data_IF_613327679652
#
_entry.id   IF_613327679652
#
_cell.length_a   1.000
_cell.length_b   1.000
_cell.length_c   1.000
_cell.angle_alpha   90.00
_cell.angle_beta   90.00
_cell.angle_gamma   90.00
#
_symmetry.space_group_name_H-M   'P 1'
#
loop_
_entity.id
_entity.type
_entity.pdbx_description
1 polymer ?
#
# COMPACT_ATOMS: atom_id res chain seq x y z
N UNK A 1 -11.01 43.51 17.26
CA UNK A 1 -11.17 42.90 15.81
C UNK A 1 -10.43 42.45 15.01
N UNK A 2 -9.27 43.44 15.07
CA UNK A 2 -8.01 42.53 14.16
C UNK A 2 -7.26 41.42 14.70
N UNK A 3 -7.02 41.22 15.65
CA UNK A 3 -6.61 40.01 16.61
C UNK A 3 -7.83 38.83 16.17
N UNK A 4 -9.58 39.00 16.02
CA UNK A 4 -10.07 37.74 16.22
C UNK A 4 -10.25 37.57 14.43
N UNK A 5 -9.95 38.21 13.33
CA UNK A 5 -9.47 37.89 12.23
C UNK A 5 -8.39 37.26 11.69
N UNK A 6 -7.26 37.46 12.39
CA UNK A 6 -6.11 36.68 12.28
C UNK A 6 -6.24 35.38 12.95
N UNK A 7 -6.88 35.03 14.00
CA UNK A 7 -6.96 34.09 14.42
C UNK A 7 -7.74 32.73 13.80
N UNK A 8 -8.93 33.49 13.30
CA UNK A 8 -9.88 32.59 12.11
C UNK A 8 -9.18 32.21 10.94
N UNK A 9 -8.01 33.39 10.42
CA UNK A 9 -7.27 33.23 9.47
C UNK A 9 -6.64 31.82 9.77
N UNK A 10 -5.91 31.72 10.81
CA UNK A 10 -5.01 31.11 11.46
C UNK A 10 -5.47 29.33 11.20
N UNK A 11 -6.43 29.60 11.96
CA UNK A 11 -7.35 28.33 11.98
C UNK A 11 -8.19 27.71 10.45
N UNK A 12 -8.21 28.66 9.77
CA UNK A 12 -8.90 28.19 8.65
C UNK A 12 -7.66 27.75 7.59
N UNK A 13 -6.07 28.15 7.47
CA UNK A 13 -5.07 27.46 7.01
C UNK A 13 -4.74 26.54 7.78
N UNK A 14 -4.65 26.14 8.95
CA UNK A 14 -4.35 24.60 9.19
C UNK A 14 -5.61 23.61 9.37
N UNK A 15 -6.81 23.95 9.20
CA UNK A 15 -7.65 23.28 8.47
C UNK A 15 -8.07 22.91 7.02
N UNK A 16 -7.38 23.80 6.28
CA UNK A 16 -6.99 23.77 4.79
C UNK A 16 -5.89 22.67 5.01
N UNK A 17 -4.78 22.70 5.65
CA UNK A 17 -3.72 21.62 5.56
C UNK A 17 -3.49 20.41 6.33
N UNK A 18 -4.79 20.19 7.06
CA UNK A 18 -5.38 18.99 7.31
C UNK A 18 -6.23 18.29 6.46
N UNK A 19 -6.62 18.83 5.43
CA UNK A 19 -7.25 18.74 4.33
C UNK A 19 -6.73 17.94 2.94
N UNK A 20 -5.36 18.59 2.80
CA UNK A 20 -4.18 18.42 1.97
C UNK A 20 -3.67 16.92 2.43
N UNK A 21 -3.31 16.63 3.38
CA UNK A 21 -2.51 15.04 3.84
C UNK A 21 -3.89 13.81 2.98
N UNK A 22 -3.59 13.99 1.56
CA UNK A 22 -4.52 13.02 1.04
C UNK A 22 -3.48 11.76 1.24
N UNK A 23 -4.17 10.73 2.79
CA UNK A 23 -3.57 9.40 3.27
C UNK A 23 -3.60 8.65 2.27
N UNK A 24 -2.72 8.02 1.84
CA UNK A 24 -2.82 6.44 1.28
C UNK A 24 -3.41 5.74 1.97
N UNK A 25 -4.29 5.69 2.81
CA UNK A 25 -5.02 4.85 3.75
C UNK A 25 -5.76 3.60 2.62
N UNK A 26 -5.14 3.03 2.05
CA UNK A 26 -5.74 1.94 1.02
C UNK A 26 -5.66 0.69 1.45
N UNK A 27 -4.90 0.23 2.66
CA UNK A 27 -4.51 -0.48 2.94
C UNK A 27 -5.33 -1.82 3.53
N UNK A 28 -6.29 -0.39 4.79
CA UNK A 28 -6.95 -1.28 5.87
C UNK A 28 -8.34 -0.72 5.61
N UNK A 29 -8.97 -0.62 4.21
CA UNK A 29 -10.66 -0.53 4.09
C UNK A 29 -11.29 -1.48 4.99
N UNK A 30 -11.19 -2.41 4.98
CA UNK A 30 -12.14 -3.77 5.63
C UNK A 30 -12.21 -3.81 7.26
N UNK A 31 -10.68 -3.38 7.45
CA UNK A 31 -10.60 -3.55 8.98
C UNK A 31 -11.26 -2.11 9.59
N UNK A 32 -11.44 -1.03 8.83
CA UNK A 32 -11.82 0.47 9.23
C UNK A 32 -13.18 0.15 9.66
N UNK A 33 -14.22 -1.02 9.05
CA UNK A 33 -15.62 -1.23 9.26
C UNK A 33 -15.44 -2.28 10.36
N UNK A 34 -14.69 -3.31 10.86
CA UNK A 34 -14.41 -4.52 11.86
C UNK A 34 -14.30 -3.73 13.25
N UNK A 35 -15.75 -3.81 13.94
CA UNK A 35 -15.63 -3.24 15.23
C UNK A 35 -14.78 -4.03 16.32
N UNK A 36 -14.03 -3.66 17.20
CA UNK A 36 -13.22 -4.42 18.21
C UNK A 36 -12.11 -4.69 17.74
N UNK A 37 -11.76 -4.68 16.34
CA UNK A 37 -10.20 -4.62 15.83
C UNK A 37 -9.49 -3.50 16.09
N UNK A 38 -8.38 -3.59 16.42
CA UNK A 38 -7.23 -2.29 17.27
C UNK A 38 -6.40 -2.19 15.57
N UNK A 39 -6.68 -2.90 14.46
CA UNK A 39 -6.12 -2.24 13.13
C UNK A 39 -7.01 -0.69 12.94
N UNK A 40 -8.09 -0.82 13.16
CA UNK A 40 -8.55 0.47 13.08
C UNK A 40 -8.01 2.05 13.06
N UNK A 41 -7.33 1.83 14.72
CA UNK A 41 -6.24 2.97 15.19
C UNK A 41 -5.28 3.30 13.93
N UNK A 42 -4.57 2.32 13.45
CA UNK A 42 -3.67 2.37 12.01
C UNK A 42 -3.90 3.61 11.40
N UNK A 43 -5.63 3.21 10.79
CA UNK A 43 -6.49 4.53 10.26
C UNK A 43 -7.09 5.88 11.13
N UNK A 44 -7.34 5.70 11.96
CA UNK A 44 -7.79 6.33 12.88
C UNK A 44 -7.57 6.27 14.51
N UNK A 45 -7.11 7.23 15.06
CA UNK A 45 -6.10 6.52 16.36
C UNK A 45 -7.73 6.94 17.30
N UNK A 46 -8.53 7.63 16.56
CA UNK A 46 -9.78 7.88 17.55
C UNK A 46 -10.66 6.29 17.28
N UNK A 47 -10.55 5.53 17.12
CA UNK A 47 -11.47 4.43 17.05
C UNK A 47 -10.68 3.25 17.40
N UNK A 48 -10.77 3.85 19.30
CA UNK A 48 -10.65 2.63 20.40
C UNK A 48 -10.38 1.39 20.05
N UNK A 49 -10.52 0.12 20.43
CA UNK A 49 -11.07 -1.35 20.71
C UNK A 49 -11.73 -1.03 21.89
N UNK A 50 -12.28 -1.56 21.93
CA UNK A 50 -13.45 -1.33 23.35
C UNK A 50 -12.28 -1.60 24.61
N UNK A 51 -11.67 -2.70 24.24
CA UNK A 51 -10.76 -3.16 25.59
C UNK A 51 -9.23 -3.15 24.92
N UNK A 52 -8.21 -2.80 26.12
CA UNK A 52 -6.91 -3.31 26.00
C UNK A 52 -6.49 -4.35 25.16
N UNK A 53 -5.44 -4.05 24.56
CA UNK A 53 -5.07 -5.43 23.63
C UNK A 53 -3.33 -5.50 23.66
N UNK A 54 -2.83 -6.49 23.52
CA UNK A 54 -1.56 -7.04 23.66
C UNK A 54 -1.51 -8.02 22.58
N UNK A 55 -0.71 -7.49 21.35
CA UNK A 55 -0.59 -8.22 19.90
C UNK A 55 0.80 -8.78 19.76
N UNK A 56 1.27 -10.37 19.67
CA UNK A 56 2.70 -10.80 19.54
C UNK A 56 2.87 -11.18 18.37
N UNK A 57 4.14 -11.38 17.98
CA UNK A 57 4.92 -11.78 16.66
C UNK A 57 3.93 -12.98 15.95
N UNK A 58 3.67 -13.08 14.61
CA UNK A 58 2.92 -14.01 14.03
C UNK A 58 1.51 -14.28 14.29
N UNK A 59 0.94 -14.15 14.94
CA UNK A 59 -0.57 -14.18 15.30
C UNK A 59 -1.80 -12.88 14.91
N UNK A 60 -0.68 -12.07 15.19
CA UNK A 60 -1.68 -10.54 15.47
C UNK A 60 -1.92 -9.89 13.60
N UNK A 61 -0.95 -9.53 13.00
CA UNK A 61 -1.40 -8.86 11.68
C UNK A 61 -0.32 -9.11 10.50
N UNK A 62 -0.62 -9.92 9.49
CA UNK A 62 -0.14 -9.73 8.33
C UNK A 62 -1.34 -9.32 7.66
N UNK A 63 -0.81 -8.18 7.06
CA UNK A 63 -1.77 -7.44 5.82
C UNK A 63 -1.16 -7.27 4.50
N UNK A 64 -1.75 -7.96 3.18
CA UNK A 64 -0.90 -7.92 1.59
C UNK A 64 -2.13 -7.64 1.66
N UNK A 65 -1.82 -6.24 0.33
CA UNK A 65 -2.74 -6.00 -0.12
C UNK A 65 -1.76 -5.82 -1.91
N UNK A 66 -2.45 -6.08 -2.89
CA UNK A 66 -2.59 -6.01 -4.45
C UNK A 66 -3.05 -5.00 -5.23
N UNK A 67 -2.75 -4.20 -5.57
CA UNK A 67 -3.13 -3.14 -6.28
C UNK A 67 -2.71 -3.29 -8.29
N UNK A 68 -3.49 -3.76 -8.47
CA UNK A 68 -2.75 -3.40 -10.20
C UNK A 68 -4.04 -2.72 -11.07
N UNK A 69 -3.48 -1.50 -12.36
CA UNK A 69 -4.24 -0.67 -12.67
C UNK A 69 -5.03 -1.31 -14.30
N UNK A 70 -4.32 -2.35 -14.59
CA UNK A 70 -4.57 -3.21 -15.58
C UNK A 70 -5.40 -4.15 -15.46
N UNK A 71 -4.63 -5.18 -14.24
CA UNK A 71 -5.09 -6.44 -14.20
C UNK A 71 -6.24 -6.68 -13.02
N UNK A 72 -7.46 -7.26 -13.37
CA UNK A 72 -8.24 -7.77 -12.07
C UNK A 72 -7.64 -9.28 -11.51
N UNK A 73 -8.45 -9.04 -10.08
CA UNK A 73 -8.68 -10.30 -9.24
C UNK A 73 -8.24 -12.18 -10.01
N UNK A 74 -9.23 -11.78 -10.99
CA UNK A 74 -9.07 -12.80 -12.32
C UNK A 74 -7.82 -13.38 -13.18
N UNK A 75 -7.35 -12.02 -13.66
CA UNK A 75 -6.02 -12.19 -14.06
C UNK A 75 -4.64 -12.10 -13.30
N UNK A 76 -4.65 -11.90 -12.58
CA UNK A 76 -3.93 -12.43 -10.97
C UNK A 76 -3.98 -13.90 -10.94
N UNK A 77 -4.96 -14.15 -10.63
CA UNK A 77 -5.34 -16.28 -10.81
C UNK A 77 -4.65 -16.38 -11.90
N UNK A 78 -5.12 -16.04 -13.18
CA UNK A 78 -5.00 -16.51 -14.20
C UNK A 78 -3.42 -16.69 -14.73
N UNK A 79 -2.97 -16.09 -14.16
CA UNK A 79 -1.36 -15.51 -14.01
C UNK A 79 -0.76 -16.45 -13.58
N UNK A 80 -1.27 -16.72 -11.89
CA UNK A 80 -0.09 -17.71 -11.17
C UNK A 80 -0.74 -19.12 -11.30
N UNK A 81 -1.78 -19.57 -12.51
CA UNK A 81 -2.23 -20.58 -12.98
C UNK A 81 -1.77 -21.36 -14.06
N UNK A 82 -1.25 -20.51 -14.61
CA UNK A 82 -0.53 -20.48 -16.19
C UNK A 82 0.64 -19.79 -15.89
N UNK A 83 1.86 -19.52 -14.62
CA UNK A 83 2.70 -18.87 -14.48
C UNK A 83 4.33 -19.85 -15.03
N UNK A 84 4.10 -21.49 -15.48
CA UNK A 84 4.58 -21.83 -16.26
C UNK A 84 4.41 -21.98 -17.44
N UNK A 85 3.66 -21.56 -17.92
CA UNK A 85 2.68 -21.28 -19.39
C UNK A 85 3.70 -20.47 -20.26
N UNK A 86 4.92 -19.93 -20.90
CA UNK A 86 5.31 -18.86 -21.30
C UNK A 86 3.91 -18.51 -23.09
N UNK A 87 3.17 -19.44 -23.21
CA UNK A 87 2.42 -19.20 -24.06
C UNK A 87 1.34 -18.27 -23.94
N UNK A 88 0.53 -18.79 -22.55
CA UNK A 88 -0.11 -17.50 -22.01
C UNK A 88 0.54 -16.24 -22.24
N UNK A 89 1.26 -15.66 -21.76
CA UNK A 89 1.55 -14.24 -21.65
C UNK A 89 2.26 -13.87 -23.11
N UNK A 90 2.44 -14.50 -23.79
CA UNK A 90 2.37 -14.25 -25.42
C UNK A 90 1.26 -14.29 -26.00
N UNK A 91 -0.16 -14.45 -25.55
CA UNK A 91 -1.55 -14.95 -26.27
C UNK A 91 -2.06 -13.42 -26.61
N UNK A 92 -2.93 -13.21 -27.71
CA UNK A 92 -3.55 -12.03 -27.86
C UNK A 92 -4.32 -11.32 -26.84
N UNK A 93 -5.02 -12.38 -25.74
CA UNK A 93 -5.85 -12.41 -25.23
C UNK A 93 -5.29 -11.32 -23.99
N UNK A 94 -4.30 -11.88 -23.38
CA UNK A 94 -3.20 -11.17 -22.58
C UNK A 94 -3.13 -10.01 -22.64
N UNK A 95 -2.25 -10.07 -24.32
CA UNK A 95 -1.80 -8.59 -24.63
C UNK A 95 -2.76 -7.43 -24.51
N UNK A 96 -4.20 -7.82 -24.80
CA UNK A 96 -5.23 -7.11 -25.19
C UNK A 96 -5.93 -6.67 -23.55
N UNK A 97 -5.26 -7.19 -22.38
CA UNK A 97 -6.11 -6.87 -20.67
C UNK A 97 -5.11 -5.89 -20.39
N UNK A 98 -3.64 -5.63 -21.36
CA UNK A 98 -2.56 -4.79 -20.67
C UNK A 98 -2.81 -3.30 -21.53
N UNK A 99 -2.88 -1.92 -20.37
CA UNK A 99 -2.62 -0.96 -20.53
C UNK A 99 -0.96 -0.65 -21.17
N UNK A 100 -1.60 0.49 -21.58
CA UNK A 100 0.05 1.22 -22.52
C UNK A 100 1.38 0.99 -21.02
N UNK A 101 0.90 1.12 -19.81
CA UNK A 101 1.83 1.37 -18.88
C UNK A 101 0.86 0.23 -17.39
N UNK A 102 2.00 -0.74 -16.85
CA UNK A 102 0.78 -1.80 -16.35
C UNK A 102 1.34 -1.49 -14.65
N UNK A 103 0.56 -0.80 -14.05
CA UNK A 103 1.15 -0.63 -12.63
C UNK A 103 0.30 -1.65 -11.67
N UNK A 104 2.17 -2.03 -11.47
CA UNK A 104 1.62 -3.27 -10.08
C UNK A 104 1.93 -2.48 -8.50
N UNK A 105 1.26 -3.01 -7.93
CA UNK A 105 1.72 -2.47 -6.01
C UNK A 105 1.15 -3.31 -5.34
N UNK A 106 2.31 -3.84 -4.31
CA UNK A 106 2.10 -4.90 -3.48
C UNK A 106 2.56 -4.38 -2.07
N UNK A 107 1.66 -4.45 -1.04
CA UNK A 107 2.01 -3.87 0.03
C UNK A 107 1.57 -4.77 1.08
N UNK A 108 3.01 -5.41 2.04
CA UNK A 108 2.96 -5.69 2.82
C UNK A 108 3.51 -5.70 4.20
N UNK A 109 2.10 -5.78 5.48
CA UNK A 109 2.28 -4.88 6.36
C UNK A 109 2.21 -6.08 7.55
N UNK A 110 3.28 -6.19 8.51
CA UNK A 110 2.98 -6.99 9.77
C UNK A 110 3.49 -5.96 10.98
N UNK A 111 2.98 -6.43 12.06
CA UNK A 111 3.07 -5.38 13.34
C UNK A 111 3.67 -7.11 14.09
N UNK A 112 4.66 -6.72 14.26
CA UNK A 112 5.70 -7.13 15.13
C UNK A 112 5.52 -7.16 17.15
N UNK A 113 5.01 -6.24 17.16
CA UNK A 113 4.39 -6.11 18.39
C UNK A 113 3.80 -4.80 18.48
N UNK A 114 2.46 -5.14 19.43
CA UNK A 114 1.74 -3.59 19.65
C UNK A 114 0.48 -3.67 20.61
N UNK A 115 0.28 -3.02 21.50
CA UNK A 115 -0.24 -3.32 23.05
C UNK A 115 -0.76 -1.79 22.60
N UNK A 116 -2.36 -1.66 23.37
CA UNK A 116 -3.12 -0.53 23.94
C UNK A 116 -3.54 -1.18 25.30
N UNK A 117 -3.85 0.24 25.80
CA UNK A 117 -4.76 -0.03 27.45
C UNK A 117 -5.28 1.43 27.47
N UNK A 118 -6.11 1.04 28.38
CA UNK A 118 -6.95 2.08 28.88
C UNK A 118 -6.46 2.70 30.39
N UNK A 119 -6.36 3.71 30.76
CA UNK A 119 -6.57 4.43 31.96
C UNK A 119 -7.40 6.18 32.05
N UNK A 120 -8.47 5.21 32.21
CA UNK A 120 -9.90 5.66 32.90
C UNK A 120 -10.51 6.35 30.97
N UNK A 121 -10.77 7.28 30.91
CA UNK A 121 -11.51 7.69 29.32
C UNK A 121 -10.37 8.06 28.75
N UNK A 122 -9.10 7.41 28.85
CA UNK A 122 -7.64 7.90 27.73
C UNK A 122 -7.73 6.40 27.44
N UNK A 123 -7.17 6.36 26.20
CA UNK A 123 -6.22 5.19 25.75
C UNK A 123 -5.11 5.54 24.86
N UNK A 124 -4.13 4.62 25.34
CA UNK A 124 -2.68 4.67 25.26
C UNK A 124 -2.63 3.11 24.10
N UNK A 125 -1.36 3.59 22.92
CA UNK A 125 -0.85 2.35 22.37
C UNK A 125 0.55 2.66 22.24
N UNK A 126 1.44 1.55 21.89
CA UNK A 126 2.01 1.50 21.06
C UNK A 126 2.38 0.58 19.80
N UNK A 127 2.73 0.69 18.88
CA UNK A 127 3.35 -0.28 17.38
C UNK A 127 4.75 -0.23 17.07
N UNK A 128 5.17 -1.44 16.78
CA UNK A 128 6.33 -1.91 16.14
C UNK A 128 6.23 -2.57 14.79
N UNK A 129 5.78 -2.53 13.91
CA UNK A 129 5.95 -2.69 13.02
C UNK A 129 6.86 -2.59 11.34
N UNK A 130 6.74 -3.99 10.69
CA UNK A 130 7.50 -3.41 9.10
C UNK A 130 6.63 -3.74 7.93
N UNK A 131 6.98 -2.31 7.59
CA UNK A 131 6.02 -2.57 5.99
C UNK A 131 7.06 -2.32 4.94
N UNK A 132 6.49 -3.13 3.89
CA UNK A 132 7.26 -3.30 2.60
C UNK A 132 6.10 -2.84 1.56
N UNK A 133 6.98 -2.04 0.83
CA UNK A 133 6.15 -1.35 -0.39
C UNK A 133 6.92 -1.68 -1.50
N UNK A 134 6.01 -2.54 -2.50
CA UNK A 134 6.74 -2.66 -3.76
C UNK A 134 5.66 -2.07 -5.12
N UNK A 135 6.59 -1.46 -5.82
CA UNK A 135 5.76 -0.71 -7.05
C UNK A 135 6.82 -0.95 -7.82
N UNK A 136 5.85 -1.71 -9.34
CA UNK A 136 6.20 -1.61 -10.64
C UNK A 136 5.61 -1.20 -11.06
N UNK A 137 5.97 -0.03 -12.56
CA UNK A 137 5.20 0.05 -13.91
C UNK A 137 6.02 -0.58 -15.30
N UNK A 138 5.18 -1.32 -15.48
CA UNK A 138 5.72 -2.39 -16.58
C UNK A 138 4.83 -2.01 -17.78
N UNK A 139 6.05 -1.44 -18.69
CA UNK A 139 4.93 -1.22 -20.19
C UNK A 139 4.89 -2.14 -20.90
N UNK A 140 3.52 -1.84 -21.88
CA UNK A 140 3.42 -2.72 -22.42
C UNK A 140 4.23 -3.27 -23.34
N UNK A 141 4.82 -2.37 -24.18
CA UNK A 141 6.24 -2.76 -25.17
C UNK A 141 7.61 -3.63 -24.76
N UNK A 142 7.20 -3.64 -23.13
CA UNK A 142 8.31 -5.07 -22.29
C UNK A 142 7.87 -6.80 -23.07
N UNK A 143 6.58 -6.51 -22.77
CA UNK A 143 5.84 -7.88 -23.48
C UNK A 143 5.54 -7.99 -24.65
N UNK A 144 5.17 -6.99 -25.25
CA UNK A 144 5.59 -7.51 -27.47
C UNK A 144 7.32 -7.51 -27.25
N UNK A 145 8.14 -6.97 -26.69
CA UNK A 145 9.47 -7.50 -26.84
C UNK A 145 9.71 -9.14 -26.60
N UNK A 146 9.50 -9.17 -25.52
CA UNK A 146 9.33 -10.76 -25.04
C UNK A 146 8.69 -11.62 -26.02
N UNK A 147 7.71 -10.95 -26.52
CA UNK A 147 7.30 -11.83 -27.22
C UNK A 147 7.60 -12.17 -28.74
N UNK A 148 7.92 -11.44 -29.42
CA UNK A 148 8.76 -10.73 -30.49
C UNK A 148 10.25 -11.52 -30.30
N UNK A 149 10.58 -11.65 -29.39
CA UNK A 149 11.85 -12.30 -29.44
C UNK A 149 11.28 -13.84 -28.97
N UNK A 150 10.46 -14.11 -28.69
CA UNK A 150 10.10 -15.87 -28.64
C UNK A 150 9.75 -16.18 -29.72
N UNK A 151 8.89 -15.62 -30.36
CA UNK A 151 8.78 -16.09 -32.15
C UNK A 151 9.72 -15.95 -32.46
N UNK A 152 11.10 -15.05 -32.53
CA UNK A 152 11.96 -15.39 -33.36
C UNK A 152 13.03 -17.04 -33.33
N UNK A 153 13.09 -17.75 -34.43
CA UNK A 153 14.16 -18.55 -34.13
C UNK A 153 15.63 -18.18 -34.51
N UNK A 154 16.18 -18.34 -32.92
CA UNK A 154 17.59 -17.57 -33.26
C UNK A 154 18.09 -18.48 -33.30
N UNK A 155 19.12 -18.72 -34.47
CA UNK A 155 20.30 -19.73 -34.89
C UNK A 155 21.21 -19.16 -34.52
N UNK A 156 22.45 -20.03 -34.44
CA UNK A 156 23.68 -20.01 -34.07
C UNK A 156 24.68 -18.77 -33.97
N UNK A 157 24.12 -18.14 -35.18
CA UNK A 157 24.68 -17.27 -35.73
C UNK A 157 24.39 -15.27 -35.29
N UNK A 158 25.89 -14.79 -34.60
CA UNK A 158 25.18 -13.39 -34.29
C UNK A 158 24.80 -12.44 -35.09
N UNK A 159 24.49 -12.75 -35.60
CA UNK A 159 23.53 -11.70 -37.21
C UNK A 159 22.10 -12.00 -36.89
N UNK A 160 21.26 -12.95 -36.06
CA UNK A 160 19.96 -13.60 -35.62
C UNK A 160 20.30 -12.17 -34.88
N UNK A 161 20.85 -11.95 -33.61
CA UNK A 161 20.75 -11.25 -32.84
C UNK A 161 20.70 -9.38 -33.19
N UNK A 162 21.32 -9.46 -34.67
CA UNK A 162 21.95 -7.89 -34.55
C UNK A 162 20.51 -7.40 -35.18
N UNK A 163 20.26 -5.76 -35.47
CA UNK A 163 19.38 -5.29 -35.76
C UNK A 163 18.06 -5.41 -35.04
N UNK A 164 17.68 -6.08 -33.70
CA UNK A 164 16.79 -5.71 -32.80
C UNK A 164 16.71 -4.53 -32.08
N UNK A 165 16.16 -3.73 -32.59
CA UNK A 165 16.33 -2.39 -32.00
C UNK A 165 14.69 -1.75 -31.30
N UNK A 166 14.41 -2.63 -30.47
CA UNK A 166 13.49 -1.88 -29.60
C UNK A 166 14.02 -0.93 -28.64
N UNK A 167 12.92 -0.12 -28.28
CA UNK A 167 13.02 1.09 -27.14
C UNK A 167 11.67 0.55 -26.12
N UNK A 168 12.69 0.15 -25.14
CA UNK A 168 11.50 -0.22 -24.01
C UNK A 168 11.65 0.83 -22.86
N UNK A 169 10.69 2.08 -22.72
CA UNK A 169 10.72 3.06 -22.19
C UNK A 169 9.64 2.83 -21.02
N UNK A 170 9.65 3.82 -19.87
CA UNK A 170 8.72 4.00 -18.55
C UNK A 170 8.70 2.40 -17.60
N UNK A 171 10.03 1.52 -17.41
CA UNK A 171 9.79 0.50 -16.45
C UNK A 171 10.42 1.35 -15.10
N UNK A 172 9.29 0.89 -14.19
CA UNK A 172 10.22 1.69 -12.50
C UNK A 172 10.30 0.02 -11.64
N UNK A 173 10.85 -0.02 -11.01
CA UNK A 173 10.61 -0.85 -9.89
C UNK A 173 11.25 0.40 -8.50
N UNK A 174 10.08 0.35 -7.59
CA UNK A 174 10.23 0.56 -6.79
C UNK A 174 10.30 -0.11 -5.24
N UNK A 175 11.04 -0.11 -4.52
CA UNK A 175 10.52 -0.64 -3.19
C UNK A 175 11.66 -0.31 -2.29
N UNK A 176 10.18 0.16 -1.13
CA UNK A 176 10.35 0.71 -0.03
C UNK A 176 10.22 -0.52 1.42
N UNK A 177 11.20 -0.59 2.01
CA UNK A 177 11.44 -1.22 3.29
C UNK A 177 11.58 -0.67 4.42
N UNK A 178 10.70 -0.26 5.38
CA UNK A 178 10.88 0.64 6.95
C UNK A 178 10.21 -0.29 7.92
N UNK A 179 10.47 -0.12 8.69
CA UNK A 179 10.65 -0.52 10.99
C UNK A 179 9.25 1.09 10.63
N UNK A 180 8.47 0.82 11.38
CA UNK A 180 7.71 1.49 11.91
C UNK A 180 7.48 1.77 13.56
N UNK A 181 7.66 2.60 14.52
CA UNK A 181 7.60 2.91 15.36
C UNK A 181 6.50 3.37 16.01
N UNK A 182 5.09 3.16 16.51
CA UNK A 182 4.25 4.33 16.67
C UNK A 182 3.66 4.42 18.24
N UNK A 183 3.50 5.85 18.29
CA UNK A 183 2.69 6.29 19.60
C UNK A 183 1.34 6.50 19.27
N UNK A 184 0.37 6.31 20.17
CA UNK A 184 -0.90 6.62 19.74
C UNK A 184 -1.37 7.08 21.03
N UNK A 185 -2.17 8.13 20.86
CA UNK A 185 -3.32 8.30 21.90
C UNK A 185 -4.81 8.86 21.50
N UNK A 186 -5.73 8.70 22.42
CA UNK A 186 -6.73 9.15 22.20
C UNK A 186 -7.70 9.14 23.35
N UNK A 187 -8.59 9.65 23.44
CA UNK A 187 -9.55 10.04 24.83
C UNK A 187 -10.97 10.31 24.12
N UNK A 188 -12.16 9.44 24.90
CA UNK A 188 -13.50 9.94 24.87
C UNK A 188 -14.09 10.96 25.69
N UNK A 189 -14.36 11.64 24.92
CA UNK A 189 -14.79 12.99 25.26
C UNK A 189 -16.65 13.11 25.66
N UNK A 190 -17.54 12.18 24.99
CA UNK A 190 -18.80 11.92 24.70
C UNK A 190 -18.36 10.46 24.31
N UNK A 191 -20.03 10.05 24.58
CA UNK A 191 -19.97 8.57 24.44
C UNK A 191 -20.48 8.35 22.91
N UNK A 192 -20.30 9.64 22.06
CA UNK A 192 -20.41 9.93 20.73
C UNK A 192 -19.52 10.50 19.75
N UNK A 193 -18.26 10.80 20.76
CA UNK A 193 -17.24 11.39 20.42
C UNK A 193 -15.92 11.36 21.05
N UNK A 194 -15.06 10.93 20.68
CA UNK A 194 -13.29 10.90 20.77
C UNK A 194 -12.45 11.38 19.96
N UNK A 195 -11.66 11.93 20.55
CA UNK A 195 -10.24 11.97 19.99
C UNK A 195 -9.29 11.60 20.09
N UNK A 196 -8.38 11.53 18.81
CA UNK A 196 -6.65 11.09 19.24
C UNK A 196 -6.10 11.36 17.74
N UNK A 197 -4.78 11.20 18.33
CA UNK A 197 -3.62 11.19 17.85
C UNK A 197 -2.73 10.30 17.68
N UNK A 198 -2.05 9.86 16.43
CA UNK A 198 -0.55 8.90 16.35
C UNK A 198 0.41 9.80 15.86
N UNK A 199 1.88 9.21 16.28
CA UNK A 199 2.54 9.85 16.22
C UNK A 199 3.55 8.75 15.34
N UNK A 200 3.99 8.96 14.61
CA UNK A 200 5.15 7.36 14.02
C UNK A 200 6.49 7.96 13.34
N UNK A 201 7.20 7.09 14.03
CA UNK A 201 8.81 6.97 13.37
C UNK A 201 8.76 6.12 12.57
N UNK A 202 9.47 6.33 11.08
CA UNK A 202 10.13 5.45 9.96
C UNK A 202 11.55 5.44 10.62
N UNK A 203 11.79 4.39 10.45
CA UNK A 203 13.22 3.88 10.07
C UNK A 203 13.50 2.58 8.84
N UNK A 204 14.36 3.18 7.81
CA UNK A 204 14.43 2.58 6.28
C UNK A 204 15.27 1.59 7.07
N UNK A 205 15.21 0.66 6.20
CA UNK A 205 15.78 -0.63 6.31
C UNK A 205 16.50 -0.61 4.95
#
# INVERSE_FOLDING_TARGET
MKQLNSLRVWLFVVLLLCFSLSGQAQFLRTSYFMEGSNQRMQLNPALMPGRGYLNIPVIGSLNATVNSSSLGYRDIMDIIENSDDSDYFMSNDFMNRLDATNNLNVNLSTDILSAGWYKGKNFWSVNVGLRNDIGAAIPKTMFQFMNNMSSREFGDNISDYLGINETINGQKLEINSYAEVGFGFARIITDRLAVGGKVTMLLGI
#
